data_IF_361146823440
#
_entry.id   IF_361146823440
#
_cell.length_a   1.000
_cell.length_b   1.000
_cell.length_c   1.000
_cell.angle_alpha   90.00
_cell.angle_beta   90.00
_cell.angle_gamma   90.00
#
_symmetry.space_group_name_H-M   'P 1'
#
loop_
_entity.id
_entity.type
_entity.pdbx_description
1 polymer ?
#
# COMPACT_ATOMS: atom_id res chain seq x y z
N UNK A 1 -47.63 -25.92 8.03
CA UNK A 1 -47.81 -25.04 7.79
C UNK A 1 -46.87 -23.91 8.15
N UNK A 2 -46.69 -23.97 9.64
CA UNK A 2 -45.55 -23.09 10.63
C UNK A 2 -43.57 -23.52 9.80
N UNK A 3 -43.68 -25.18 9.42
CA UNK A 3 -41.97 -25.33 9.54
C UNK A 3 -41.76 -24.86 7.98
N UNK A 4 -42.30 -24.77 7.66
CA UNK A 4 -42.30 -23.60 5.94
C UNK A 4 -41.82 -22.55 5.72
N UNK A 5 -42.67 -21.63 7.15
CA UNK A 5 -42.18 -20.40 7.03
C UNK A 5 -40.77 -20.10 8.14
N UNK A 6 -40.24 -20.91 9.15
CA UNK A 6 -39.29 -21.21 9.58
C UNK A 6 -37.90 -21.34 8.60
N UNK A 7 -37.90 -22.13 7.48
CA UNK A 7 -36.95 -22.04 7.18
C UNK A 7 -37.28 -20.99 5.78
N UNK A 8 -37.90 -20.52 5.43
CA UNK A 8 -37.79 -19.46 4.99
C UNK A 8 -37.61 -18.08 5.14
N UNK A 9 -37.98 -17.78 6.65
CA UNK A 9 -36.91 -16.80 7.79
C UNK A 9 -35.70 -17.11 8.03
N UNK A 10 -35.07 -18.34 7.81
CA UNK A 10 -33.74 -18.78 7.85
C UNK A 10 -33.19 -18.38 6.59
N UNK A 11 -33.69 -18.77 5.31
CA UNK A 11 -33.15 -18.36 3.93
C UNK A 11 -33.06 -16.83 4.08
N UNK A 12 -33.77 -16.26 4.15
CA UNK A 12 -33.98 -14.47 4.24
C UNK A 12 -32.58 -14.01 5.14
N UNK A 13 -32.33 -14.69 6.25
CA UNK A 13 -31.47 -14.36 7.40
C UNK A 13 -30.37 -14.27 6.32
N UNK A 14 -29.72 -15.68 5.92
CA UNK A 14 -28.46 -16.22 5.32
C UNK A 14 -28.36 -15.27 4.02
N UNK A 15 -29.05 -15.02 3.18
CA UNK A 15 -29.35 -14.43 1.95
C UNK A 15 -28.93 -12.92 2.06
N UNK A 16 -29.40 -12.28 3.42
CA UNK A 16 -28.80 -10.89 3.98
C UNK A 16 -27.28 -10.63 4.04
N UNK A 17 -27.60 -11.67 4.44
CA UNK A 17 -25.54 -11.61 5.05
C UNK A 17 -24.78 -12.01 3.80
N UNK A 18 -25.35 -12.45 2.64
CA UNK A 18 -24.70 -12.76 1.60
C UNK A 18 -24.75 -11.78 0.40
N UNK A 19 -25.34 -10.26 0.44
CA UNK A 19 -25.37 -9.46 -0.51
C UNK A 19 -24.74 -8.52 0.19
N UNK A 20 -23.54 -8.25 0.10
CA UNK A 20 -23.38 -6.98 0.27
C UNK A 20 -21.48 -7.03 -0.12
N UNK A 21 -21.16 -7.90 -1.54
CA UNK A 21 -20.26 -7.36 -1.82
C UNK A 21 -20.22 -5.56 -2.78
N UNK A 22 -20.15 -5.03 -2.10
CA UNK A 22 -19.94 -3.52 -2.60
C UNK A 22 -18.76 -3.11 -3.35
N UNK A 23 -18.58 -3.96 -4.46
CA UNK A 23 -17.25 -4.00 -5.03
C UNK A 23 -17.31 -3.19 -6.05
N UNK A 24 -17.41 -1.30 -5.13
CA UNK A 24 -16.95 -0.29 -5.97
C UNK A 24 -16.55 0.49 -5.13
N UNK A 25 -15.26 1.60 -5.59
CA UNK A 25 -14.26 2.26 -5.17
C UNK A 25 -15.22 2.85 -3.82
N UNK A 26 -15.70 2.34 -2.66
CA UNK A 26 -16.68 3.14 -1.84
C UNK A 26 -15.92 3.35 -0.83
N UNK A 27 -16.37 5.09 0.08
CA UNK A 27 -15.60 5.32 0.56
C UNK A 27 -16.40 4.79 2.32
N UNK A 28 -15.06 5.30 3.13
CA UNK A 28 -15.98 4.10 4.28
C UNK A 28 -16.65 5.16 4.91
N UNK A 29 -17.36 6.63 4.65
CA UNK A 29 -18.00 7.61 4.79
C UNK A 29 -19.45 6.63 4.37
N UNK A 30 -19.51 6.31 3.25
CA UNK A 30 -20.63 5.43 2.51
C UNK A 30 -21.17 4.57 3.11
N UNK A 31 -20.17 3.51 3.28
CA UNK A 31 -20.41 2.15 3.81
C UNK A 31 -21.28 2.20 5.17
N UNK A 32 -20.00 3.01 6.03
CA UNK A 32 -20.72 3.65 7.38
C UNK A 32 -22.06 4.05 7.66
N UNK A 33 -22.71 4.99 6.86
CA UNK A 33 -23.81 5.50 6.77
C UNK A 33 -24.79 4.37 5.82
N UNK A 34 -24.45 3.71 5.15
CA UNK A 34 -25.14 2.18 4.93
C UNK A 34 -25.56 1.70 5.65
N UNK A 35 -24.45 0.96 6.35
CA UNK A 35 -24.42 0.24 7.66
C UNK A 35 -25.15 0.58 8.66
N UNK A 36 -24.89 2.00 9.22
CA UNK A 36 -25.13 2.74 10.61
C UNK A 36 -26.84 2.84 9.83
N UNK A 37 -27.41 3.39 9.39
CA UNK A 37 -28.91 3.28 8.86
C UNK A 37 -29.36 2.28 8.72
N UNK A 38 -28.69 1.03 8.23
CA UNK A 38 -29.55 -0.30 7.82
C UNK A 38 -29.12 -0.83 9.28
N UNK A 39 -28.59 -0.31 10.50
CA UNK A 39 -28.55 -1.14 11.62
C UNK A 39 -29.98 -0.20 12.46
N UNK A 40 -29.21 1.32 12.53
CA UNK A 40 -30.79 2.16 13.25
C UNK A 40 -31.84 1.88 12.83
N UNK A 41 -31.89 1.39 11.49
CA UNK A 41 -33.68 1.84 11.36
C UNK A 41 -34.32 0.00 11.70
N UNK A 42 -33.16 -1.07 12.06
CA UNK A 42 -33.88 -2.22 12.75
C UNK A 42 -33.88 -1.57 13.68
N UNK A 43 -33.32 -1.43 14.39
CA UNK A 43 -33.08 -1.14 15.90
C UNK A 43 -34.53 0.29 16.34
N UNK A 44 -34.21 0.77 15.76
CA UNK A 44 -35.71 2.12 15.71
C UNK A 44 -36.33 1.58 15.24
N UNK A 45 -36.83 0.32 14.67
CA UNK A 45 -38.21 -0.38 14.12
C UNK A 45 -38.67 -1.08 15.74
N UNK A 46 -38.06 -1.95 16.25
CA UNK A 46 -37.96 -2.40 17.53
C UNK A 46 -38.57 -1.31 18.36
N UNK A 47 -37.89 -0.89 18.46
CA UNK A 47 -38.01 0.15 19.95
C UNK A 47 -39.47 0.91 19.56
N UNK A 48 -40.30 1.62 18.35
CA UNK A 48 -40.67 2.19 17.30
C UNK A 48 -41.80 1.38 17.93
N UNK A 49 -41.70 -0.21 17.37
CA UNK A 49 -42.93 -1.18 17.31
C UNK A 49 -43.62 -1.06 18.87
N UNK A 50 -43.02 -0.94 20.39
CA UNK A 50 -43.35 -1.27 21.51
C UNK A 50 -44.58 0.70 21.71
N UNK A 51 -43.77 1.14 20.98
CA UNK A 51 -44.56 2.74 21.06
C UNK A 51 -45.62 2.46 20.36
N UNK A 52 -46.14 1.53 19.17
CA UNK A 52 -47.10 1.81 18.36
C UNK A 52 -46.63 2.53 16.93
N UNK A 53 -45.37 2.73 16.79
CA UNK A 53 -44.69 3.84 16.18
C UNK A 53 -43.58 3.11 15.19
N UNK A 54 -43.85 1.92 14.44
CA UNK A 54 -43.07 0.94 13.85
C UNK A 54 -41.99 1.92 12.98
N UNK A 55 -43.04 2.31 12.01
CA UNK A 55 -42.03 3.23 10.92
C UNK A 55 -41.31 4.57 11.21
N UNK A 56 -41.82 5.42 11.73
CA UNK A 56 -41.01 6.20 12.65
C UNK A 56 -40.03 6.00 13.45
N UNK A 57 -40.23 5.19 14.51
CA UNK A 57 -38.81 4.56 15.19
C UNK A 57 -37.54 3.67 14.07
N UNK A 58 -38.30 3.35 12.82
CA UNK A 58 -37.29 2.64 11.14
C UNK A 58 -36.72 4.05 11.05
N UNK A 59 -36.99 5.00 10.64
CA UNK A 59 -37.05 6.53 9.99
C UNK A 59 -35.63 6.87 10.37
N UNK A 60 -36.31 7.11 12.36
CA UNK A 60 -35.31 8.22 12.79
C UNK A 60 -34.31 7.19 13.16
N UNK A 61 -34.55 5.58 13.48
CA UNK A 61 -33.09 5.36 13.72
C UNK A 61 -32.46 5.07 12.44
N UNK A 62 -32.81 5.03 11.59
CA UNK A 62 -31.98 5.07 9.77
C UNK A 62 -31.08 6.42 9.68
N UNK A 63 -31.95 7.41 9.86
CA UNK A 63 -31.55 8.79 9.79
C UNK A 63 -29.77 9.08 10.85
N UNK A 64 -30.59 9.15 12.03
CA UNK A 64 -29.41 8.92 12.95
C UNK A 64 -28.38 8.28 12.97
N UNK A 65 -28.55 6.84 12.73
CA UNK A 65 -27.52 5.85 12.45
C UNK A 65 -26.49 5.96 11.45
N UNK A 66 -27.92 6.84 10.47
CA UNK A 66 -26.61 6.49 8.64
C UNK A 66 -26.15 8.24 9.04
N UNK A 67 -26.36 9.24 9.63
CA UNK A 67 -25.38 10.25 9.61
C UNK A 67 -24.12 10.22 10.60
N UNK A 68 -24.45 9.36 12.24
CA UNK A 68 -23.38 9.19 12.65
C UNK A 68 -22.33 7.59 12.14
N UNK A 69 -23.21 7.02 11.31
CA UNK A 69 -22.06 6.30 10.60
C UNK A 69 -21.23 7.17 9.45
N UNK A 70 -21.75 7.93 8.79
CA UNK A 70 -21.10 8.84 7.90
C UNK A 70 -19.97 9.65 8.46
N UNK A 71 -20.68 10.31 9.79
CA UNK A 71 -18.98 10.91 9.98
C UNK A 71 -18.27 10.32 10.66
N UNK A 72 -18.01 9.00 11.06
CA UNK A 72 -17.39 8.11 11.42
C UNK A 72 -16.37 7.82 10.25
N UNK A 73 -17.60 7.26 9.19
CA UNK A 73 -16.74 6.84 8.14
C UNK A 73 -15.51 7.97 7.57
N UNK A 74 -15.93 9.17 7.44
CA UNK A 74 -15.48 10.10 7.01
C UNK A 74 -13.96 10.28 7.60
N UNK A 75 -13.89 10.60 8.91
CA UNK A 75 -12.93 10.70 10.03
C UNK A 75 -11.49 9.46 9.13
N UNK A 76 -12.30 8.14 8.91
CA UNK A 76 -11.44 7.09 8.33
C UNK A 76 -10.83 7.35 7.34
N UNK A 77 -11.80 7.54 6.13
CA UNK A 77 -11.11 8.30 4.86
C UNK A 77 -10.63 9.17 4.76
N UNK A 78 -10.65 10.25 5.70
CA UNK A 78 -9.05 11.46 5.82
C UNK A 78 -8.07 10.82 6.31
N UNK A 79 -7.98 9.73 7.37
CA UNK A 79 -6.60 9.01 7.86
C UNK A 79 -6.39 8.10 6.99
N UNK A 80 -6.83 7.05 5.99
CA UNK A 80 -6.11 6.62 4.86
C UNK A 80 -5.37 6.98 3.71
N UNK A 81 -6.24 8.31 3.33
CA UNK A 81 -5.81 9.62 2.42
C UNK A 81 -3.97 10.08 3.23
N UNK A 82 -4.17 10.43 4.21
CA UNK A 82 -2.94 10.87 4.88
C UNK A 82 -2.34 9.57 5.11
N UNK A 83 -2.55 8.39 5.63
CA UNK A 83 -1.85 7.46 5.35
C UNK A 83 -0.74 6.90 4.26
N UNK A 84 -2.21 7.29 3.20
CA UNK A 84 -1.78 6.85 1.90
C UNK A 84 -0.28 7.50 1.30
N UNK A 85 -0.86 9.01 1.57
CA UNK A 85 0.18 9.65 1.26
C UNK A 85 1.30 9.70 1.83
N UNK A 86 1.51 9.46 2.97
CA UNK A 86 2.88 9.24 3.66
C UNK A 86 3.09 7.48 3.13
N UNK A 87 2.32 6.84 2.59
CA UNK A 87 2.97 5.64 2.03
C UNK A 87 3.79 5.50 0.71
N UNK A 88 2.85 6.28 0.03
CA UNK A 88 3.65 6.97 -1.37
C UNK A 88 5.05 7.64 -1.70
N UNK A 89 4.73 8.32 -0.74
CA UNK A 89 6.01 9.21 -0.05
C UNK A 89 7.24 8.16 0.07
N UNK A 90 7.01 7.11 1.07
CA UNK A 90 8.03 6.12 1.49
C UNK A 90 8.21 5.25 0.39
N UNK A 91 7.40 5.31 -0.40
CA UNK A 91 7.31 3.93 -1.48
C UNK A 91 8.36 4.54 -2.74
N UNK A 92 8.02 5.82 -2.75
CA UNK A 92 8.89 6.49 -4.14
C UNK A 92 10.47 6.49 -3.69
N UNK A 93 11.01 6.88 -2.27
CA UNK A 93 11.91 6.76 -1.59
C UNK A 93 12.48 5.20 -1.57
N UNK A 94 11.47 4.09 -1.30
CA UNK A 94 12.36 2.89 -1.63
C UNK A 94 12.19 2.99 -2.71
N UNK A 95 11.68 2.86 -3.54
CA UNK A 95 11.78 2.66 -5.15
C UNK A 95 13.19 3.00 -5.47
N UNK A 96 13.78 4.52 -5.05
CA UNK A 96 14.47 5.09 -5.51
C UNK A 96 15.90 4.02 -4.60
N UNK A 97 15.82 3.49 -3.35
CA UNK A 97 16.33 2.39 -2.71
C UNK A 97 16.75 1.25 -3.15
N UNK A 98 15.66 0.70 -4.10
CA UNK A 98 15.61 -0.68 -4.71
C UNK A 98 16.12 -0.96 -5.95
N UNK A 99 15.81 0.43 -6.40
CA UNK A 99 17.15 0.39 -7.42
C UNK A 99 18.23 1.13 -6.89
N UNK A 100 18.59 -0.24 -5.79
CA UNK A 100 20.16 -0.09 -5.33
C UNK A 100 21.07 0.45 -7.18
N UNK A 101 21.43 1.40 -6.97
CA UNK A 101 22.30 2.01 -8.21
C UNK A 101 23.42 1.15 -8.52
N UNK A 102 22.94 0.56 -9.60
CA UNK A 102 23.84 -0.46 -10.69
C UNK A 102 25.59 0.49 -10.46
N UNK A 103 26.64 -0.60 -9.18
CA UNK A 103 27.67 0.69 -9.67
C UNK A 103 27.84 0.97 -10.77
N UNK A 104 28.44 2.33 -10.78
CA UNK A 104 29.15 3.02 -11.91
C UNK A 104 30.13 2.87 -11.85
N UNK A 105 31.29 3.35 -13.31
CA UNK A 105 32.20 3.72 -13.13
C UNK A 105 32.71 4.71 -12.41
N UNK A 106 31.66 5.93 -11.94
CA UNK A 106 31.85 7.03 -11.39
C UNK A 106 31.82 7.03 -9.83
N UNK A 107 31.26 5.60 -9.25
CA UNK A 107 31.34 4.97 -8.19
C UNK A 107 32.69 4.48 -7.47
N UNK A 108 32.80 4.03 -8.10
CA UNK A 108 34.57 3.13 -8.50
C UNK A 108 35.62 4.29 -8.01
N UNK A 109 35.43 5.43 -9.27
CA UNK A 109 36.50 6.63 -9.16
C UNK A 109 36.34 7.09 -7.61
N UNK A 110 34.81 7.42 -7.08
CA UNK A 110 34.94 8.20 -6.39
C UNK A 110 35.16 6.93 -4.55
N UNK A 111 35.25 5.88 -5.12
CA UNK A 111 35.83 4.83 -3.58
C UNK A 111 37.08 5.00 -3.56
N UNK A 112 38.10 5.15 -5.20
CA UNK A 112 39.28 5.04 -4.79
C UNK A 112 39.92 6.45 -4.93
N UNK A 113 39.17 7.40 -4.97
CA UNK A 113 39.85 8.82 -4.35
C UNK A 113 39.35 8.88 -2.95
N UNK A 114 38.50 8.66 -2.36
CA UNK A 114 38.26 8.64 -1.16
C UNK A 114 39.25 7.84 -0.35
N UNK A 115 39.96 7.10 -1.16
CA UNK A 115 41.40 6.34 -0.10
C UNK A 115 40.70 4.59 0.51
N UNK A 116 39.14 4.68 -0.23
CA UNK A 116 38.78 3.06 0.03
C UNK A 116 39.75 1.56 -0.33
N UNK A 117 40.29 0.98 0.34
CA UNK A 117 40.55 -0.19 0.17
C UNK A 117 40.16 -0.99 -1.00
N UNK A 118 40.97 -1.13 -1.84
CA UNK A 118 40.47 -2.23 -3.17
C UNK A 118 39.52 -3.80 -2.50
N UNK A 119 40.17 -3.86 -1.40
CA UNK A 119 39.06 -5.00 -1.06
C UNK A 119 37.39 -4.49 -0.81
N UNK A 120 37.36 -3.41 -0.42
CA UNK A 120 36.13 -2.85 -0.02
C UNK A 120 35.33 -2.58 -1.34
N UNK A 121 36.06 -1.95 -2.52
CA UNK A 121 35.44 -1.78 -3.66
C UNK A 121 35.38 -3.16 -4.48
N UNK A 122 36.45 -4.02 -4.31
CA UNK A 122 35.91 -5.39 -5.33
C UNK A 122 35.24 -6.18 -4.49
N UNK A 123 34.77 -6.13 -3.49
CA UNK A 123 33.46 -6.88 -2.29
C UNK A 123 32.05 -5.64 -2.83
N UNK A 124 31.88 -4.10 -3.14
CA UNK A 124 30.98 -3.60 -3.63
C UNK A 124 30.44 -4.15 -5.15
N UNK A 125 31.88 -4.23 -5.83
CA UNK A 125 31.46 -5.06 -7.16
C UNK A 125 30.72 -5.87 -7.10
N UNK A 126 31.56 -7.05 -6.73
CA UNK A 126 30.75 -8.49 -6.36
C UNK A 126 29.33 -8.34 -5.33
N UNK A 127 29.21 -7.68 -4.35
CA UNK A 127 27.43 -8.12 -3.75
C UNK A 127 26.62 -6.86 -4.33
N UNK A 128 26.82 -6.04 -5.25
CA UNK A 128 25.92 -5.00 -5.71
C UNK A 128 25.68 -5.25 -6.94
N UNK A 129 26.98 -5.96 -7.63
CA UNK A 129 26.82 -5.44 -9.29
C UNK A 129 26.82 -4.08 -9.71
N UNK A 130 26.98 -4.11 -11.11
CA UNK A 130 27.58 -2.30 -11.64
C UNK A 130 27.18 -2.24 -13.14
N UNK A 131 26.31 -0.94 -13.72
CA UNK A 131 26.45 -0.84 -15.18
C UNK A 131 28.20 -0.06 -15.42
N UNK A 132 29.16 -1.01 -15.73
CA UNK A 132 30.68 -1.09 -15.72
C UNK A 132 30.92 -0.34 -17.32
N UNK A 133 31.06 0.70 -17.81
CA UNK A 133 31.49 0.70 -19.22
C UNK A 133 33.07 0.22 -19.25
N UNK A 134 33.36 -0.28 -20.36
CA UNK A 134 34.61 -1.12 -20.32
C UNK A 134 35.38 -0.52 -21.61
N UNK A 135 34.70 0.55 -22.08
CA UNK A 135 35.42 1.16 -23.32
C UNK A 135 37.21 2.27 -22.85
N UNK A 136 38.22 1.87 -23.96
CA UNK A 136 39.22 2.86 -23.54
C UNK A 136 38.88 3.76 -22.78
N UNK A 137 37.87 4.61 -22.91
CA UNK A 137 38.02 6.15 -22.51
C UNK A 137 37.17 5.85 -21.19
N UNK A 138 36.75 5.05 -20.73
CA UNK A 138 36.38 4.65 -18.89
C UNK A 138 37.36 4.17 -18.56
N UNK A 139 38.00 3.26 -18.76
CA UNK A 139 39.24 2.91 -18.06
C UNK A 139 40.35 3.30 -17.99
N UNK A 140 40.51 4.40 -19.07
CA UNK A 140 41.51 5.61 -18.88
C UNK A 140 41.40 6.88 -17.58
N UNK A 141 39.97 6.76 -17.65
CA UNK A 141 39.72 7.33 -16.59
C UNK A 141 39.38 7.05 -15.26
N UNK A 142 39.28 5.64 -15.18
CA UNK A 142 39.46 4.94 -14.18
C UNK A 142 41.29 5.18 -13.46
N UNK A 143 41.87 4.58 -14.65
CA UNK A 143 43.38 5.01 -14.51
C UNK A 143 43.91 6.25 -13.67
N UNK A 144 43.71 7.11 -14.55
CA UNK A 144 44.20 8.65 -13.97
C UNK A 144 43.24 9.25 -12.58
N UNK A 145 42.29 8.65 -12.29
CA UNK A 145 41.73 8.67 -11.08
C UNK A 145 42.23 8.15 -9.88
N UNK A 146 43.35 7.09 -10.38
CA UNK A 146 43.86 6.22 -9.19
C UNK A 146 43.11 5.12 -8.95
N UNK A 147 42.21 4.55 -9.94
CA UNK A 147 41.77 3.06 -9.33
C UNK A 147 42.61 2.17 -9.60
N UNK A 148 42.77 0.84 -9.02
CA UNK A 148 43.48 0.46 -9.31
C UNK A 148 43.52 -1.00 -10.15
N UNK A 149 44.51 -1.45 -11.38
CA UNK A 149 44.61 -2.05 -12.11
C UNK A 149 43.78 -4.02 -11.33
N UNK A 150 43.76 -3.98 -10.20
CA UNK A 150 43.07 -4.99 -9.54
C UNK A 150 41.34 -4.80 -9.50
N UNK A 151 41.24 -3.81 -9.15
CA UNK A 151 39.47 -3.36 -9.19
C UNK A 151 39.09 -3.21 -11.44
N UNK A 152 39.91 -2.61 -11.45
CA UNK A 152 39.60 -2.83 -13.52
C UNK A 152 39.65 -3.84 -13.96
N UNK A 153 40.49 -4.61 -13.30
CA UNK A 153 40.59 -6.00 -14.17
C UNK A 153 39.06 -6.83 -13.91
N UNK A 154 38.71 -6.37 -12.88
CA UNK A 154 37.10 -7.03 -12.41
C UNK A 154 35.81 -6.25 -12.64
N UNK A 155 36.20 -5.12 -13.07
CA UNK A 155 34.85 -4.49 -13.77
C UNK A 155 34.67 -5.21 -14.93
N UNK A 156 36.13 -5.24 -15.46
CA UNK A 156 36.07 -5.87 -16.87
C UNK A 156 35.69 -7.14 -17.03
N UNK A 157 35.58 -8.07 -16.41
CA UNK A 157 35.36 -9.53 -16.31
C UNK A 157 33.82 -9.40 -16.09
N UNK A 158 33.31 -8.47 -15.25
CA UNK A 158 32.13 -8.32 -14.67
C UNK A 158 31.25 -7.79 -16.00
N UNK A 159 31.55 -7.07 -17.08
CA UNK A 159 30.77 -6.28 -17.84
C UNK A 159 30.67 -7.01 -19.24
N UNK A 160 31.08 -8.59 -19.45
CA UNK A 160 31.10 -9.53 -20.17
C UNK A 160 30.09 -10.72 -20.14
N UNK A 161 29.68 -10.69 -19.29
CA UNK A 161 27.50 -11.29 -18.94
C UNK A 161 27.05 -10.26 -19.21
#
# INVERSE_FOLDING_TARGET
>A
MKLRKLEQRLIVALTLGSILPLAGCQNNTQTGAALGAGAGSLVGAIIGHQSGHKEAGALIGGLAGGLSGAAVGNAKDAQEERDAAITRAAQARASHHAAQRALTNSDIIMMSQNRLNDDIILNAIHTKGGRFRTNSEALIAMQSAGVSNRVMLEVQRHSVD
#
